data_IF_568183139407
#
_entry.id   IF_568183139407
#
_cell.length_a   1.000
_cell.length_b   1.000
_cell.length_c   1.000
_cell.angle_alpha   90.00
_cell.angle_beta   90.00
_cell.angle_gamma   90.00
#
_symmetry.space_group_name_H-M   'P 1'
#
loop_
_entity.id
_entity.type
_entity.pdbx_description
1 polymer ?
#
# COMPACT_ATOMS: atom_id res chain seq x y z
N UNK A 1 -3.17 -5.03 13.85
CA UNK A 1 -2.61 -4.39 13.69
C UNK A 1 -2.91 -3.56 12.48
N UNK A 2 -3.02 -4.60 11.29
CA UNK A 2 -3.63 -3.91 10.08
C UNK A 2 -3.73 -2.44 10.16
N UNK A 3 -4.80 -2.41 10.60
CA UNK A 3 -5.78 -1.13 10.65
C UNK A 3 -4.75 0.47 11.03
N UNK A 4 -4.17 -0.57 12.14
CA UNK A 4 -3.07 0.74 12.57
C UNK A 4 -2.08 1.13 11.78
N UNK A 5 -1.37 0.26 10.88
CA UNK A 5 -0.18 0.69 9.75
C UNK A 5 -0.19 1.46 8.84
N UNK A 6 -2.09 0.81 8.11
CA UNK A 6 -2.39 1.62 7.19
C UNK A 6 -2.57 3.17 7.32
N UNK A 7 -3.31 3.31 8.66
CA UNK A 7 -3.18 4.64 8.88
C UNK A 7 -2.58 5.41 9.42
N UNK A 8 -1.14 4.68 9.77
CA UNK A 8 0.01 5.62 9.97
C UNK A 8 0.47 5.71 8.41
N UNK A 9 0.27 4.71 7.64
CA UNK A 9 1.09 5.13 5.94
C UNK A 9 0.36 6.23 5.32
N UNK A 10 -0.85 6.20 5.77
CA UNK A 10 -1.21 7.65 5.18
C UNK A 10 -1.28 8.79 5.73
N UNK A 11 -0.19 9.29 6.59
CA UNK A 11 0.25 10.38 7.22
C UNK A 11 1.66 10.98 6.54
N UNK A 12 1.65 10.87 5.36
CA UNK A 12 2.94 11.23 4.44
C UNK A 12 2.74 12.98 4.89
N UNK A 13 3.59 13.26 4.75
CA UNK A 13 3.84 15.02 4.86
C UNK A 13 4.38 15.52 3.90
N UNK A 14 4.02 16.60 3.38
CA UNK A 14 4.23 17.35 2.19
C UNK A 14 5.48 17.58 1.56
N UNK A 15 6.73 17.36 2.95
CA UNK A 15 7.81 17.79 2.18
C UNK A 15 8.62 16.67 3.01
N UNK A 16 8.12 15.63 3.32
CA UNK A 16 9.17 14.16 3.41
C UNK A 16 10.10 14.09 2.20
N UNK A 17 11.35 14.18 2.29
CA UNK A 17 11.98 13.62 1.31
C UNK A 17 12.20 11.68 1.27
N UNK A 18 12.66 11.45 0.09
CA UNK A 18 12.64 10.09 -0.18
C UNK A 18 13.43 9.38 1.11
N UNK A 19 14.45 10.16 1.37
CA UNK A 19 15.49 9.63 2.20
C UNK A 19 15.23 9.74 3.44
N UNK A 20 14.34 10.56 4.07
CA UNK A 20 13.47 10.77 5.34
C UNK A 20 13.14 9.67 6.18
N UNK A 21 13.83 9.42 7.83
CA UNK A 21 12.82 8.30 7.74
C UNK A 21 11.38 8.57 9.06
N UNK A 22 10.45 8.31 8.47
CA UNK A 22 9.22 8.55 9.34
C UNK A 22 7.99 7.43 9.43
N UNK A 23 7.50 7.68 10.70
CA UNK A 23 6.33 6.24 11.14
C UNK A 23 5.84 6.35 9.57
N UNK A 24 5.38 6.57 8.75
CA UNK A 24 4.73 6.25 6.95
C UNK A 24 5.43 5.18 6.90
N UNK A 25 6.91 5.38 6.41
CA UNK A 25 7.98 4.57 5.99
C UNK A 25 7.87 2.90 6.68
N UNK A 26 8.20 3.26 8.21
CA UNK A 26 8.43 2.30 8.98
C UNK A 26 6.85 1.28 9.09
N UNK A 27 5.64 2.51 9.02
CA UNK A 27 4.52 1.43 8.49
C UNK A 27 4.43 0.64 7.65
N UNK A 28 5.15 1.01 6.23
CA UNK A 28 5.30 0.24 5.21
C UNK A 28 6.10 -0.80 5.43
N UNK A 29 7.37 -0.86 5.96
CA UNK A 29 8.30 -1.77 6.05
C UNK A 29 7.67 -3.01 7.13
N UNK A 30 6.95 -2.31 8.33
CA UNK A 30 5.97 -2.98 8.73
C UNK A 30 5.07 -4.18 8.16
N UNK A 31 4.22 -3.47 7.41
CA UNK A 31 3.30 -4.28 6.58
C UNK A 31 4.43 -5.03 5.67
N UNK A 32 5.42 -4.90 4.92
CA UNK A 32 6.06 -6.17 4.34
C UNK A 32 6.80 -7.14 5.26
N UNK A 33 7.04 -6.68 5.89
CA UNK A 33 7.25 -7.68 6.93
C UNK A 33 6.15 -8.93 7.71
N UNK A 34 5.25 -8.12 7.84
CA UNK A 34 3.94 -8.72 8.37
C UNK A 34 3.82 -9.74 6.97
N UNK A 35 3.33 -9.50 5.93
CA UNK A 35 3.66 -10.13 4.51
C UNK A 35 4.50 -11.45 4.69
N UNK A 36 5.47 -10.96 4.69
CA UNK A 36 6.63 -12.14 4.76
C UNK A 36 6.49 -13.39 6.25
N UNK A 37 6.05 -12.99 7.50
CA UNK A 37 5.59 -13.70 8.03
C UNK A 37 4.54 -14.36 8.12
N UNK A 38 3.80 -14.30 7.36
CA UNK A 38 1.96 -14.21 7.36
C UNK A 38 1.42 -14.87 6.41
N UNK A 39 2.20 -14.59 5.48
CA UNK A 39 1.41 -15.24 3.64
C UNK A 39 0.36 -14.41 3.93
N UNK A 40 -0.06 -15.13 3.04
CA UNK A 40 -1.93 -15.61 2.20
C UNK A 40 -2.58 -14.72 3.62
N UNK A 41 -2.39 -14.71 4.80
CA UNK A 41 -3.12 -14.07 5.93
C UNK A 41 -3.30 -12.49 6.11
N UNK A 42 -2.66 -12.14 5.57
CA UNK A 42 -2.44 -10.82 5.56
C UNK A 42 -3.02 -9.93 4.22
N UNK A 43 -3.86 -10.66 3.16
CA UNK A 43 -3.98 -10.19 1.59
C UNK A 43 -5.65 -9.85 2.76
N UNK A 44 -6.43 -10.95 3.09
CA UNK A 44 -8.22 -10.60 3.63
C UNK A 44 -8.19 -9.26 4.85
N UNK A 45 -6.74 -8.53 5.31
CA UNK A 45 -6.89 -7.82 6.30
C UNK A 45 -6.76 -6.67 5.42
N UNK A 46 -5.51 -6.43 4.59
CA UNK A 46 -4.59 -5.14 3.46
C UNK A 46 -6.06 -4.72 2.44
N UNK A 47 -6.48 -5.49 1.99
CA UNK A 47 -7.25 -5.53 0.73
C UNK A 47 -8.34 -4.26 0.89
N UNK A 48 -9.30 -4.61 1.45
CA UNK A 48 -10.39 -3.60 2.03
C UNK A 48 -9.60 -1.98 2.28
N UNK A 49 -8.24 -1.89 2.95
CA UNK A 49 -7.92 -0.67 2.51
C UNK A 49 -7.58 -0.10 1.16
N UNK A 50 -6.96 -1.03 0.67
CA UNK A 50 -6.55 -0.65 -0.87
C UNK A 50 -7.90 -0.12 -2.03
N UNK A 51 -9.04 -1.46 -1.62
CA UNK A 51 -10.01 -1.27 -2.43
C UNK A 51 -11.01 0.24 -2.06
N UNK A 52 -11.06 0.31 -1.11
CA UNK A 52 -11.50 1.63 -0.57
C UNK A 52 -11.11 2.72 -1.11
N UNK A 53 -9.43 3.12 -0.88
CA UNK A 53 -8.72 4.04 -0.97
C UNK A 53 -7.81 4.26 -1.79
N UNK A 54 -7.75 3.46 -3.04
CA UNK A 54 -7.30 3.77 -4.25
C UNK A 54 -8.12 4.82 -5.17
N UNK A 55 -8.77 5.61 -5.12
CA UNK A 55 -9.90 6.11 -5.93
C UNK A 55 -9.83 7.13 -4.98
N UNK A 56 -9.36 7.09 -3.55
CA UNK A 56 -9.82 8.52 -2.79
C UNK A 56 -9.56 9.58 -3.29
N UNK A 57 -10.13 10.82 -3.09
CA UNK A 57 -9.88 12.31 -3.00
C UNK A 57 -8.80 13.20 -2.45
N UNK A 58 -8.24 12.08 -1.51
CA UNK A 58 -7.29 12.82 -0.56
C UNK A 58 -5.89 11.90 -1.16
N UNK A 59 -5.44 12.48 -1.72
CA UNK A 59 -3.93 11.86 -2.35
C UNK A 59 -3.15 10.98 -1.34
N UNK A 60 -2.92 11.29 -0.19
CA UNK A 60 -2.29 10.70 1.14
C UNK A 60 -2.92 9.22 1.05
N UNK A 61 -4.29 9.04 0.88
CA UNK A 61 -4.39 7.79 1.29
C UNK A 61 -4.63 6.93 -0.18
N UNK A 62 -4.40 7.26 -1.81
CA UNK A 62 -4.34 6.88 -2.34
C UNK A 62 -2.78 5.94 -3.16
N UNK A 63 -1.92 7.09 -2.33
CA UNK A 63 -0.75 6.95 -2.16
C UNK A 63 -0.51 5.48 -1.22
N UNK A 64 -0.57 5.63 -0.51
CA UNK A 64 -1.06 4.77 1.03
C UNK A 64 -1.37 3.75 0.68
N UNK A 65 -2.56 3.29 -0.39
CA UNK A 65 -3.08 1.80 -0.75
C UNK A 65 -1.90 1.85 -1.99
N UNK A 66 -1.32 2.61 -2.73
CA UNK A 66 -0.36 1.73 -3.79
C UNK A 66 0.90 1.12 -3.12
N UNK A 67 1.17 2.37 -1.84
CA UNK A 67 2.58 1.26 -1.29
C UNK A 67 2.15 0.16 0.14
N UNK A 68 0.58 0.23 0.64
CA UNK A 68 0.20 -1.22 0.65
C UNK A 68 0.15 -2.19 0.12
N UNK A 69 -0.37 -1.78 -1.35
CA UNK A 69 -0.32 -3.35 -2.64
C UNK A 69 1.23 -3.67 -2.55
N UNK A 70 2.15 -2.58 -2.81
CA UNK A 70 2.92 -3.19 -3.01
C UNK A 70 3.91 -4.01 -2.09
N UNK A 71 3.81 -3.19 -0.85
CA UNK A 71 4.22 -3.98 0.22
C UNK A 71 3.94 -5.56 0.62
N UNK A 72 2.72 -5.74 0.08
CA UNK A 72 2.48 -6.79 0.23
C UNK A 72 2.80 -8.56 -1.15
N UNK A 73 3.51 -7.68 -1.56
CA UNK A 73 3.49 -8.65 -3.08
C UNK A 73 5.05 -9.18 -2.76
N UNK A 74 5.51 -9.42 -1.55
CA UNK A 74 6.59 -10.64 -1.18
C UNK A 74 6.00 -11.25 0.74
N UNK A 75 5.53 -12.39 0.29
CA UNK A 75 5.11 -13.32 1.35
C UNK A 75 3.85 -14.07 0.98
N UNK A 76 2.61 -13.90 0.72
CA UNK A 76 2.04 -14.40 -0.09
C UNK A 76 2.54 -15.48 -1.30
N UNK A 77 1.85 -16.08 -1.46
CA UNK A 77 2.01 -17.72 -1.68
C UNK A 77 1.66 -17.34 -3.68
N UNK A 78 2.20 -17.69 -4.85
CA UNK A 78 2.61 -17.45 -6.07
C UNK A 78 1.07 -17.07 -6.88
N UNK A 79 0.05 -18.05 -6.45
CA UNK A 79 -1.38 -17.90 -7.14
C UNK A 79 -2.03 -16.71 -6.27
N UNK A 80 -2.10 -16.91 -4.69
CA UNK A 80 -2.58 -15.55 -4.67
C UNK A 80 -2.27 -14.46 -5.10
N UNK A 81 -0.86 -13.70 -5.30
CA UNK A 81 0.16 -12.86 -5.96
C UNK A 81 -0.35 -12.42 -7.74
N UNK A 82 -0.44 -13.65 -7.87
CA UNK A 82 -1.08 -13.71 -9.29
C UNK A 82 -2.52 -12.84 -9.63
N UNK A 83 -2.98 -13.15 -8.92
CA UNK A 83 -4.55 -12.72 -8.86
C UNK A 83 -4.43 -11.30 -8.51
N UNK A 84 -3.57 -10.86 -7.20
CA UNK A 84 -4.08 -9.62 -6.83
C UNK A 84 -3.68 -8.62 -7.85
N UNK A 85 -2.37 -9.05 -8.35
CA UNK A 85 -1.85 -8.54 -9.43
C UNK A 85 -3.26 -8.25 -10.78
N UNK A 86 -3.40 -9.26 -11.47
CA UNK A 86 -4.27 -9.23 -12.42
C UNK A 86 -5.64 -8.36 -12.39
N UNK A 87 -5.93 -8.33 -10.90
CA UNK A 87 -7.11 -7.62 -10.20
C UNK A 87 -6.53 -6.07 -10.12
N UNK A 88 -5.35 -5.77 -9.63
CA UNK A 88 -4.86 -4.35 -9.19
C UNK A 88 -4.23 -3.52 -10.10
N UNK A 89 -3.79 -4.56 -11.09
CA UNK A 89 -2.73 -3.82 -11.83
C UNK A 89 -3.27 -2.50 -12.94
N UNK A 90 -4.18 -2.98 -14.04
CA UNK A 90 -4.80 -1.60 -14.44
C UNK A 90 -5.54 -0.24 -13.63
N UNK A 91 -5.56 -0.73 -12.05
CA UNK A 91 -5.90 0.80 -11.12
C UNK A 91 -4.49 1.29 -10.97
N UNK A 92 -3.90 0.54 -10.17
CA UNK A 92 -2.60 1.11 -10.24
C UNK A 92 -2.13 2.10 -11.08
N UNK A 93 -1.45 1.39 -12.68
CA UNK A 93 -1.68 2.04 -13.62
C UNK A 93 -1.86 3.36 -13.47
N UNK A 94 -3.34 3.37 -13.51
CA UNK A 94 -4.41 4.43 -14.08
C UNK A 94 -4.27 5.54 -12.67
N UNK A 95 -3.80 5.11 -11.32
CA UNK A 95 -3.13 6.02 -10.23
C UNK A 95 -2.11 6.22 -10.50
N UNK A 96 -1.35 5.84 -10.62
CA UNK A 96 0.29 6.35 -11.16
C UNK A 96 0.23 7.49 -12.41
N UNK A 97 -0.89 7.79 -13.44
CA UNK A 97 -0.87 8.58 -14.00
C UNK A 97 -1.59 9.91 -13.71
N UNK A 98 -1.58 9.74 -12.36
CA UNK A 98 -2.36 11.50 -11.49
C UNK A 98 -1.48 12.34 -11.24
N UNK A 99 -1.67 13.59 -11.79
CA UNK A 99 -0.50 14.59 -11.78
C UNK A 99 -0.56 15.06 -10.45
N UNK A 100 -1.28 14.53 -9.38
CA UNK A 100 -1.30 15.14 -7.84
C UNK A 100 0.25 14.25 -7.09
N UNK A 101 0.35 13.17 -7.57
CA UNK A 101 1.50 12.32 -7.14
C UNK A 101 2.88 11.75 -7.56
N UNK A 102 2.59 12.66 -8.98
CA UNK A 102 3.82 13.40 -9.28
C UNK A 102 4.83 14.67 -8.90
N UNK A 103 3.99 15.25 -8.09
CA UNK A 103 4.28 16.64 -7.51
C UNK A 103 4.80 16.84 -6.30
#
# INVERSE_FOLDING_TARGET
LVPILTETLAKQGDSDDDDDWNPAKAAGVCIMLLAQCTGDSIVDHICPFIDKNLQNPNWRYREASIMAFGSILDGPNVVMLTRLVESGLFQIIASLSDPQMMA
#
